data_IF_251065216901
#
_entry.id   IF_251065216901
#
_cell.length_a   1.000
_cell.length_b   1.000
_cell.length_c   1.000
_cell.angle_alpha   90.00
_cell.angle_beta   90.00
_cell.angle_gamma   90.00
#
_symmetry.space_group_name_H-M   'P 1'
#
loop_
_entity.id
_entity.type
_entity.pdbx_description
1 polymer ?
#
# COMPACT_ATOMS: atom_id res chain seq x y z
N UNK A 1 49.23 -2.56 -1.24
CA UNK A 1 48.11 -2.66 0.23
C UNK A 1 46.35 -2.61 -0.10
N UNK A 2 46.37 -2.10 -0.94
CA UNK A 2 44.79 -1.56 -1.43
C UNK A 2 44.08 -2.57 -1.89
N UNK A 3 44.59 -3.54 -2.75
CA UNK A 3 43.69 -5.31 -2.64
C UNK A 3 43.38 -6.24 -1.47
N UNK A 4 43.65 -5.90 -0.57
CA UNK A 4 43.23 -6.71 0.20
C UNK A 4 41.95 -5.88 1.01
N UNK A 5 41.65 -4.42 0.64
CA UNK A 5 40.63 -3.99 1.13
C UNK A 5 39.49 -3.82 -0.32
N UNK A 6 39.71 -4.33 -0.66
CA UNK A 6 38.52 -4.75 -1.98
C UNK A 6 37.81 -5.73 -1.82
N UNK A 7 38.11 -6.86 -1.24
CA UNK A 7 36.86 -7.94 -1.25
C UNK A 7 36.18 -7.13 0.17
N UNK A 8 36.34 -7.11 1.23
CA UNK A 8 35.56 -6.16 2.56
C UNK A 8 34.68 -5.11 1.99
N UNK A 9 35.31 -4.24 1.21
CA UNK A 9 34.14 -3.34 0.94
C UNK A 9 33.43 -3.66 -0.36
N UNK A 10 33.11 -4.64 -1.40
CA UNK A 10 32.44 -5.17 -1.58
C UNK A 10 31.68 -6.15 -1.30
N UNK A 11 31.94 -6.79 -0.28
CA UNK A 11 31.07 -7.29 0.65
C UNK A 11 30.16 -6.44 1.60
N UNK A 12 30.53 -4.91 1.90
CA UNK A 12 29.14 -3.94 2.88
C UNK A 12 28.95 -3.50 1.84
N UNK A 13 29.23 -3.15 0.61
CA UNK A 13 28.19 -2.80 -0.49
C UNK A 13 27.33 -3.30 -0.83
N UNK A 14 27.38 -4.79 -1.20
CA UNK A 14 26.23 -6.01 -1.20
C UNK A 14 25.53 -5.73 -0.16
N UNK A 15 25.91 -5.74 1.15
CA UNK A 15 25.33 -5.73 2.22
C UNK A 15 23.97 -4.66 2.44
N UNK A 16 24.34 -3.64 1.67
CA UNK A 16 23.72 -1.92 1.79
C UNK A 16 22.68 -2.11 0.92
N UNK A 17 22.90 -2.76 -0.33
CA UNK A 17 22.06 -3.12 -1.54
C UNK A 17 20.63 -3.60 -1.47
N UNK A 18 20.52 -4.78 -0.21
CA UNK A 18 19.41 -5.16 0.27
C UNK A 18 18.91 -4.89 1.14
N UNK A 19 18.67 -3.35 1.87
CA UNK A 19 18.07 -2.55 2.40
C UNK A 19 17.35 -1.31 1.64
N UNK A 20 17.86 -1.05 0.28
CA UNK A 20 17.18 -0.37 -0.31
C UNK A 20 16.54 -0.91 -1.52
N UNK A 21 16.22 -2.34 -1.48
CA UNK A 21 14.97 -2.73 -2.26
C UNK A 21 13.23 -1.65 -1.79
N UNK A 22 13.10 -0.92 -2.64
CA UNK A 22 11.69 -0.03 -2.72
C UNK A 22 10.78 -1.55 -2.11
N UNK A 23 10.24 -1.79 -1.84
CA UNK A 23 9.10 -3.05 -1.93
C UNK A 23 8.53 -2.86 -2.72
N UNK A 24 8.03 -4.01 -3.31
CA UNK A 24 7.15 -4.01 -4.89
C UNK A 24 6.29 -4.14 -4.25
N UNK A 25 5.56 -2.51 -4.66
CA UNK A 25 4.27 -1.92 -4.37
C UNK A 25 2.88 -3.22 -4.21
N UNK A 26 2.35 -2.65 -3.07
CA UNK A 26 1.44 -3.63 -1.80
C UNK A 26 0.57 -4.58 -3.27
N UNK A 27 0.38 -3.92 -4.20
CA UNK A 27 -0.75 -4.19 -5.23
C UNK A 27 0.12 -3.79 -6.84
N UNK A 28 -0.77 -4.94 -7.45
CA UNK A 28 -0.28 -5.05 -9.04
C UNK A 28 -0.72 -3.63 -9.94
N UNK A 29 -0.05 -3.34 -10.72
CA UNK A 29 -0.80 -2.14 -11.71
C UNK A 29 -1.97 -2.14 -12.30
N UNK A 30 -2.66 -3.92 -12.30
CA UNK A 30 -3.75 -4.01 -12.66
C UNK A 30 -4.99 -3.74 -11.49
N UNK A 31 -4.59 -4.35 -9.66
CA UNK A 31 -5.31 -3.96 -9.04
C UNK A 31 -5.18 -2.49 -8.35
N UNK A 32 -4.12 -1.61 -9.12
CA UNK A 32 -4.36 -0.02 -8.95
C UNK A 32 -5.24 0.36 -9.83
N UNK A 33 -5.38 0.04 -10.93
CA UNK A 33 -6.50 0.45 -12.11
C UNK A 33 -7.87 0.04 -11.55
N UNK A 34 -8.09 -1.45 -11.00
CA UNK A 34 -9.27 -1.55 -10.70
C UNK A 34 -10.02 -0.91 -9.45
N UNK A 35 -8.70 -0.52 -8.39
CA UNK A 35 -9.16 0.21 -7.34
C UNK A 35 -9.72 1.55 -7.38
N UNK A 36 -8.59 2.22 -8.40
CA UNK A 36 -9.46 3.85 -9.05
C UNK A 36 -10.75 3.80 -9.35
N UNK A 37 -11.11 2.64 -10.53
CA UNK A 37 -12.37 2.96 -10.89
C UNK A 37 -13.53 2.51 -10.10
N UNK A 38 -13.31 1.97 -8.94
CA UNK A 38 -14.20 1.58 -7.91
C UNK A 38 -14.04 2.69 -7.50
N UNK A 39 -13.34 4.14 -7.19
CA UNK A 39 -13.22 5.35 -6.58
C UNK A 39 -12.72 5.11 -5.34
N UNK A 40 -11.25 4.40 -4.94
CA UNK A 40 -10.43 4.25 -4.20
C UNK A 40 -9.42 5.36 -4.17
N UNK A 41 -8.88 6.11 -3.05
CA UNK A 41 -7.78 7.20 -3.65
C UNK A 41 -7.12 6.57 -2.58
N UNK A 42 -5.39 7.15 -3.19
CA UNK A 42 -4.17 7.05 -2.08
C UNK A 42 -4.24 8.43 -1.22
N UNK A 43 -3.78 7.77 0.20
CA UNK A 43 -4.06 8.91 1.22
C UNK A 43 -2.86 8.07 2.13
N UNK A 44 -1.81 8.64 1.92
CA UNK A 44 -0.71 8.93 3.59
C UNK A 44 -0.21 7.64 3.17
N UNK A 45 0.35 7.02 1.29
CA UNK A 45 0.99 5.90 1.04
C UNK A 45 0.01 4.73 1.57
N UNK A 46 -0.82 4.95 1.89
CA UNK A 46 -2.49 3.69 1.86
C UNK A 46 -3.51 3.91 0.90
N UNK A 47 -4.25 2.75 0.58
CA UNK A 47 -5.37 2.96 -0.35
C UNK A 47 -6.70 3.21 0.94
N UNK A 48 -7.35 3.90 0.57
CA UNK A 48 -9.02 4.62 0.98
C UNK A 48 -10.37 4.63 0.71
N UNK A 49 -11.28 4.13 0.84
CA UNK A 49 -12.77 4.32 0.41
C UNK A 49 -13.66 5.15 1.29
N UNK A 50 -14.20 6.00 1.02
CA UNK A 50 -14.89 6.60 2.08
C UNK A 50 -16.12 6.65 1.52
N UNK A 51 -16.97 6.20 1.91
CA UNK A 51 -18.80 5.59 2.18
C UNK A 51 -19.41 6.39 3.28
N UNK A 52 -20.49 7.32 2.60
CA UNK A 52 -21.55 7.99 3.38
C UNK A 52 -22.30 7.59 4.36
N UNK A 53 -22.07 7.81 5.89
CA UNK A 53 -22.66 7.08 6.84
C UNK A 53 -23.74 7.58 6.30
N UNK A 54 -24.63 8.81 6.37
CA UNK A 54 -25.95 8.79 5.94
C UNK A 54 -26.42 7.65 4.89
N UNK A 55 -25.74 7.05 3.98
CA UNK A 55 -26.21 6.34 2.67
C UNK A 55 -26.15 4.88 3.52
N UNK A 56 -25.27 4.62 4.22
CA UNK A 56 -24.91 3.24 5.14
C UNK A 56 -26.04 2.72 6.38
N UNK A 57 -26.43 4.04 7.01
CA UNK A 57 -26.71 3.90 8.33
C UNK A 57 -28.24 4.82 8.30
N UNK A 58 -28.98 4.19 9.17
CA UNK A 58 -30.30 4.85 9.86
C UNK A 58 -29.81 5.93 11.01
N UNK A 59 -30.79 7.27 11.28
CA UNK A 59 -30.35 7.54 11.75
C UNK A 59 -29.84 7.09 13.49
N UNK A 60 -28.96 7.84 14.13
CA UNK A 60 -28.38 7.22 15.35
C UNK A 60 -28.27 5.65 15.38
N UNK A 61 -28.32 4.87 14.34
CA UNK A 61 -28.08 3.10 14.33
C UNK A 61 -26.67 3.40 13.91
N UNK A 62 -26.12 1.89 14.06
CA UNK A 62 -25.11 1.24 13.74
C UNK A 62 -25.26 0.46 12.89
N UNK A 63 -26.36 -0.34 12.55
CA UNK A 63 -26.56 -1.45 11.87
C UNK A 63 -26.58 -0.76 10.33
N UNK A 64 -26.05 -1.78 9.62
CA UNK A 64 -26.10 -1.35 8.00
C UNK A 64 -27.63 -1.09 8.01
N UNK A 65 -27.57 -0.85 6.47
CA UNK A 65 -29.33 -0.34 6.02
C UNK A 65 -29.19 -2.07 5.15
N UNK A 66 -30.39 -2.76 4.91
CA UNK A 66 -30.08 -3.96 4.01
C UNK A 66 -29.88 -3.79 2.54
N UNK A 67 -29.81 -2.45 1.84
CA UNK A 67 -29.47 -2.68 0.79
C UNK A 67 -28.09 -1.79 0.73
N UNK A 68 -27.19 -1.78 1.85
CA UNK A 68 -25.95 -1.60 2.12
C UNK A 68 -25.13 -2.81 2.39
N UNK A 69 -25.77 -4.07 2.23
CA UNK A 69 -24.62 -5.02 2.56
C UNK A 69 -24.47 -6.04 1.51
N UNK A 70 -25.42 -5.58 0.18
CA UNK A 70 -25.48 -6.32 -0.57
C UNK A 70 -24.47 -5.48 -2.27
#
# INVERSE_FOLDING_TARGET
MLKRYFAPLLLASLAMSGCQSSPEGKFTPEQIAAMKSYGFNELNGDWSLGLSDTILFDKNDARLRPESET
#
